data_IF_245361571999
#
_entry.id   IF_245361571999
#
_cell.length_a   1.000
_cell.length_b   1.000
_cell.length_c   1.000
_cell.angle_alpha   90.00
_cell.angle_beta   90.00
_cell.angle_gamma   90.00
#
_symmetry.space_group_name_H-M   'P 1'
#
loop_
_entity.id
_entity.type
_entity.pdbx_description
1 polymer ?
#
# COMPACT_ATOMS: atom_id res chain seq x y z
N UNK A 1 14.55 -11.42 -9.51
CA UNK A 1 14.13 -11.15 -8.93
C UNK A 1 12.59 -10.47 -8.99
N UNK A 2 11.71 -11.51 -9.07
CA UNK A 2 9.87 -10.38 -9.38
C UNK A 2 10.07 -9.70 -7.84
N UNK A 3 9.83 -8.22 -8.33
CA UNK A 3 9.57 -7.22 -7.28
C UNK A 3 7.75 -7.66 -7.11
N UNK A 4 7.53 -7.69 -5.47
CA UNK A 4 5.85 -8.23 -5.49
C UNK A 4 5.04 -7.08 -5.50
N UNK A 5 3.34 -7.29 -5.55
CA UNK A 5 2.66 -6.10 -5.88
C UNK A 5 2.84 -5.45 -4.26
N UNK A 6 2.70 -4.24 -4.62
CA UNK A 6 2.81 -3.05 -3.13
C UNK A 6 1.07 -2.43 -2.81
N UNK A 7 1.23 -2.62 -1.68
CA UNK A 7 -0.15 -2.00 -1.54
C UNK A 7 0.21 -0.33 -1.30
N UNK A 8 -0.82 0.47 -2.52
CA UNK A 8 -0.65 2.09 -2.33
C UNK A 8 -1.84 2.87 -1.67
N UNK A 9 -1.58 3.49 -0.53
CA UNK A 9 -3.03 4.41 -0.35
C UNK A 9 -2.33 6.05 0.13
N UNK A 10 -3.28 6.87 -0.54
CA UNK A 10 -4.94 6.45 -1.06
C UNK A 10 -5.09 5.56 -2.01
N UNK A 11 -6.41 4.90 -2.59
CA UNK A 11 -6.44 4.25 -3.61
C UNK A 11 -6.69 4.76 -5.03
N UNK A 12 -6.31 5.90 -4.58
CA UNK A 12 -5.85 6.88 -5.76
C UNK A 12 -5.02 8.08 -5.21
N UNK A 13 -3.54 7.72 -5.60
CA UNK A 13 -2.72 8.42 -5.46
C UNK A 13 -2.40 9.40 -5.94
N UNK A 14 -1.70 10.56 -5.15
CA UNK A 14 -1.20 11.68 -5.84
C UNK A 14 -0.83 10.99 -6.88
N UNK A 15 -0.45 12.10 -7.90
CA UNK A 15 1.00 12.09 -9.55
C UNK A 15 1.58 11.63 -9.20
N UNK A 16 2.23 12.93 -8.08
CA UNK A 16 4.03 12.25 -8.44
C UNK A 16 4.25 10.88 -7.52
N UNK A 17 3.39 9.87 -6.46
CA UNK A 17 3.86 8.93 -6.02
C UNK A 17 3.37 8.00 -7.27
N UNK A 18 1.91 8.05 -7.76
CA UNK A 18 1.56 7.01 -8.92
C UNK A 18 3.45 7.00 -10.02
N UNK A 19 3.75 8.00 -10.31
CA UNK A 19 4.64 8.66 -11.21
C UNK A 19 6.30 8.10 -10.90
N UNK A 20 6.32 7.72 -9.50
CA UNK A 20 7.92 7.79 -8.89
C UNK A 20 7.62 6.23 -8.91
N UNK A 21 6.43 5.51 -8.26
CA UNK A 21 6.41 3.88 -8.66
C UNK A 21 6.64 3.52 -10.26
N UNK A 22 5.75 3.99 -11.06
CA UNK A 22 6.07 3.43 -12.15
C UNK A 22 7.53 3.71 -12.61
N UNK A 23 7.73 4.78 -12.76
CA UNK A 23 9.43 5.26 -12.95
C UNK A 23 10.42 4.15 -12.51
N UNK A 24 9.83 3.98 -11.27
CA UNK A 24 11.09 2.72 -10.61
C UNK A 24 10.58 1.20 -10.56
N UNK A 25 9.65 1.13 -11.39
CA UNK A 25 9.65 -0.31 -11.86
C UNK A 25 8.86 -1.13 -11.20
N UNK A 26 8.02 -0.76 -9.81
CA UNK A 26 7.59 -1.24 -8.93
C UNK A 26 5.91 -1.60 -9.81
N UNK A 27 5.17 -2.54 -9.46
CA UNK A 27 4.15 -2.97 -9.49
C UNK A 27 2.98 -2.44 -8.59
N UNK A 28 2.32 -1.78 -8.18
CA UNK A 28 1.36 -1.48 -7.46
C UNK A 28 -0.33 -1.55 -7.17
N UNK A 29 -0.97 -1.54 -6.51
CA UNK A 29 -2.21 -1.23 -6.59
C UNK A 29 -2.90 -0.28 -5.34
N UNK A 30 -3.45 0.44 -5.93
CA UNK A 30 -4.40 1.40 -4.68
C UNK A 30 -5.33 0.74 -3.72
N UNK A 31 -5.29 1.33 -2.47
CA UNK A 31 -6.24 0.60 -2.01
C UNK A 31 -6.80 1.23 -1.03
N UNK A 32 -8.04 1.60 -0.77
CA UNK A 32 -8.70 2.77 0.30
C UNK A 32 -8.92 2.62 1.37
N UNK A 33 -8.23 1.70 2.01
CA UNK A 33 -8.72 1.18 3.10
C UNK A 33 -8.63 -0.26 3.41
N UNK A 34 -9.08 -0.74 4.96
CA UNK A 34 -8.73 -2.30 5.23
C UNK A 34 -9.81 -3.20 4.66
N UNK A 35 -10.67 -3.13 4.34
CA UNK A 35 -11.35 -3.89 3.46
C UNK A 35 -10.86 -4.32 1.85
N UNK A 36 -10.54 -3.24 0.96
CA UNK A 36 -10.00 -3.06 0.09
C UNK A 36 -8.53 -4.00 -0.20
N UNK A 37 -7.55 -3.50 1.26
CA UNK A 37 -6.54 -4.65 1.29
C UNK A 37 -6.68 -5.67 1.51
N UNK A 38 -7.52 -6.35 2.12
CA UNK A 38 -8.18 -7.55 2.02
C UNK A 38 -8.47 -8.28 0.74
N UNK A 39 -9.59 -7.76 0.27
CA UNK A 39 -10.19 -8.12 -1.10
C UNK A 39 -9.13 -8.36 -2.33
N UNK A 40 -8.13 -7.27 -2.11
CA UNK A 40 -7.43 -7.61 -3.33
C UNK A 40 -5.75 -8.07 -2.80
N UNK A 41 -5.79 -8.68 -1.99
CA UNK A 41 -4.54 -9.39 -1.24
C UNK A 41 -4.06 -10.34 -2.24
N UNK A 42 -2.56 -10.40 -2.53
CA UNK A 42 -1.88 -11.33 -3.43
C UNK A 42 -2.11 -12.27 -3.04
N UNK A 43 -2.07 -13.33 -3.57
CA UNK A 43 -1.85 -14.78 -3.14
C UNK A 43 -0.45 -14.98 -2.41
N UNK A 44 0.58 -14.54 -2.55
CA UNK A 44 1.71 -15.04 -1.87
C UNK A 44 1.61 -13.42 -0.42
N UNK A 45 0.63 -12.62 -0.32
CA UNK A 45 0.55 -11.66 0.44
C UNK A 45 1.05 -10.21 -0.19
N UNK A 46 1.16 -9.18 0.37
CA UNK A 46 1.67 -7.69 0.02
C UNK A 46 3.34 -7.73 0.34
N UNK A 47 3.70 -7.70 -1.42
CA UNK A 47 5.33 -7.26 -0.69
C UNK A 47 5.68 -6.07 -0.08
N UNK A 48 5.09 -5.07 0.02
CA UNK A 48 4.71 -3.86 0.86
C UNK A 48 4.07 -3.06 0.69
N UNK A 49 4.15 -1.74 1.71
CA UNK A 49 3.35 -0.69 1.87
C UNK A 49 3.75 0.88 0.99
N UNK A 50 3.31 1.67 0.73
CA UNK A 50 3.79 3.46 0.85
C UNK A 50 2.16 3.67 0.91
N UNK A 51 1.91 4.88 2.11
CA UNK A 51 1.10 4.78 2.57
C UNK A 51 1.02 6.51 2.91
N UNK A 52 0.35 7.44 1.95
CA UNK A 52 0.12 8.90 2.32
C UNK A 52 -0.50 9.21 3.49
N UNK A 53 0.07 10.00 3.70
CA UNK A 53 -0.72 10.74 5.53
C UNK A 53 -0.85 12.29 5.47
N UNK A 54 -0.77 12.90 4.14
CA UNK A 54 -0.68 14.43 3.68
C UNK A 54 -2.29 14.87 4.02
N UNK A 55 -3.20 14.40 3.76
CA UNK A 55 -5.03 15.00 3.25
C UNK A 55 -5.54 14.19 4.20
N UNK A 56 -5.36 13.04 4.41
CA UNK A 56 -5.88 12.19 5.76
C UNK A 56 -4.88 11.13 6.78
N UNK A 57 -4.29 11.78 7.51
CA UNK A 57 -3.64 10.82 8.19
C UNK A 57 -4.46 9.91 9.02
N UNK A 58 -5.27 10.08 9.67
CA UNK A 58 -6.18 9.03 10.47
C UNK A 58 -6.28 7.80 9.85
N UNK A 59 -7.11 7.86 8.51
CA UNK A 59 -7.52 6.46 7.65
C UNK A 59 -5.77 6.08 7.12
N UNK A 60 -4.48 6.58 6.95
CA UNK A 60 -3.45 6.39 6.43
C UNK A 60 -2.69 5.72 7.98
N UNK A 61 -2.80 6.18 8.79
CA UNK A 61 -2.21 5.20 10.19
C UNK A 61 -3.12 4.03 10.54
N UNK A 62 -4.37 3.83 10.37
CA UNK A 62 -5.70 2.90 10.38
C UNK A 62 -5.20 2.03 9.07
N UNK A 63 -4.93 2.52 7.94
CA UNK A 63 -4.25 1.12 7.21
C UNK A 63 -3.05 0.23 7.71
N UNK A 64 -2.02 1.58 8.26
CA UNK A 64 -0.54 0.75 8.70
C UNK A 64 -1.21 -0.19 9.64
N UNK A 65 -2.46 -0.24 10.54
CA UNK A 65 -2.37 -1.23 11.66
C UNK A 65 -3.61 -2.23 11.07
N UNK A 66 -3.94 -2.31 9.90
CA UNK A 66 -4.88 -3.13 9.16
C UNK A 66 -3.83 -3.96 8.64
N UNK A 67 -2.23 -3.51 7.83
CA UNK A 67 -1.12 -4.30 7.61
C UNK A 67 -0.75 -5.05 8.25
N UNK A 68 -0.58 -4.74 9.48
CA UNK A 68 -0.10 -5.38 10.79
C UNK A 68 -1.17 -6.39 11.06
N UNK A 69 -2.14 -6.74 10.73
CA UNK A 69 -2.92 -7.16 11.19
C UNK A 69 -3.45 -8.01 9.89
N UNK A 70 -2.83 -8.46 8.67
CA UNK A 70 -3.06 -9.36 7.65
C UNK A 70 -2.68 -11.13 8.35
N UNK A 71 -3.11 -11.93 7.67
CA UNK A 71 -2.40 -13.20 8.10
C UNK A 71 -0.75 -13.40 7.72
N UNK A 72 -0.43 -12.41 6.80
CA UNK A 72 0.61 -12.06 6.50
C UNK A 72 1.29 -10.68 6.76
N UNK A 73 1.68 -10.09 7.76
CA UNK A 73 1.58 -8.65 7.72
C UNK A 73 2.75 -8.10 7.39
N UNK A 74 2.54 -6.97 6.75
CA UNK A 74 3.79 -6.69 6.16
C UNK A 74 4.70 -5.83 6.75
N UNK A 75 5.92 -6.20 6.82
CA UNK A 75 7.03 -5.89 7.54
C UNK A 75 7.63 -4.62 6.53
N UNK A 76 7.44 -4.15 5.40
CA UNK A 76 7.80 -2.65 5.24
C UNK A 76 6.74 -2.18 4.66
N UNK A 77 6.37 -1.05 5.44
CA UNK A 77 5.38 0.16 5.72
C UNK A 77 6.78 1.71 5.08
N UNK A 78 6.39 2.27 4.26
CA UNK A 78 6.86 3.02 3.98
C UNK A 78 5.62 4.39 4.48
N UNK A 79 5.84 5.36 5.12
CA UNK A 79 4.81 6.94 5.22
C UNK A 79 5.07 7.85 5.01
N UNK A 80 4.67 8.68 4.25
CA UNK A 80 4.85 9.94 3.52
C UNK A 80 4.02 11.07 4.17
#
# INVERSE_FOLDING_TARGET
MTVGLLAVFPENPSVDMARTLDLSGYTWKGVGGADALRRLSPVNGWAGAVVGCDEDPESGWALCRALRRLEHPVQRILVL
#
